data_IF_005589814617
#
_entry.id   IF_005589814617
#
_cell.length_a   1.000
_cell.length_b   1.000
_cell.length_c   1.000
_cell.angle_alpha   90.00
_cell.angle_beta   90.00
_cell.angle_gamma   90.00
#
_symmetry.space_group_name_H-M   'P 1'
#
loop_
_entity.id
_entity.type
_entity.pdbx_description
1 polymer ?
#
# COMPACT_ATOMS: atom_id res chain seq x y z
N UNK A 1 -5.54 -11.21 -2.48
CA UNK A 1 -4.90 -10.28 -1.90
C UNK A 1 -4.18 -9.85 -3.10
N UNK A 2 -4.14 -8.54 -3.30
CA UNK A 2 -3.71 -7.89 -4.16
C UNK A 2 -2.86 -6.36 -3.61
N UNK A 3 -3.51 -6.00 -2.55
CA UNK A 3 -3.31 -5.26 -1.72
C UNK A 3 -1.43 -5.53 -0.59
N UNK A 4 -1.60 -6.44 -0.51
CA UNK A 4 -0.90 -7.04 0.86
C UNK A 4 0.69 -7.02 -0.03
N UNK A 5 1.39 -5.80 0.76
CA UNK A 5 3.01 -6.13 0.29
C UNK A 5 3.90 -6.18 1.77
N UNK A 6 5.01 -6.60 1.70
CA UNK A 6 5.51 -7.17 2.95
C UNK A 6 6.78 -6.00 2.17
N UNK A 7 7.36 -5.61 3.76
CA UNK A 7 8.52 -4.07 3.41
C UNK A 7 9.23 -4.26 5.33
N UNK A 8 10.38 -4.04 5.10
CA UNK A 8 11.22 -3.45 6.50
C UNK A 8 10.75 -2.25 6.90
N UNK A 9 10.68 -2.33 7.96
CA UNK A 9 10.70 -1.19 9.20
C UNK A 9 12.20 -0.92 9.73
N UNK A 10 13.26 0.18 9.71
CA UNK A 10 14.23 0.34 10.74
C UNK A 10 14.57 1.38 10.96
N UNK A 11 15.24 1.87 11.75
CA UNK A 11 15.66 3.64 12.23
C UNK A 11 16.59 4.12 11.58
N UNK A 12 17.08 3.83 10.38
CA UNK A 12 17.79 4.27 9.42
C UNK A 12 17.40 3.77 7.95
N UNK A 13 17.72 4.64 6.79
CA UNK A 13 17.69 4.72 5.46
C UNK A 13 18.63 3.66 5.06
N UNK A 14 19.50 3.56 5.73
CA UNK A 14 21.35 2.56 5.64
C UNK A 14 20.63 1.07 5.64
N UNK A 15 20.13 0.60 7.01
CA UNK A 15 19.19 -0.09 7.39
C UNK A 15 18.08 -0.61 6.90
N UNK A 16 17.24 0.27 5.86
CA UNK A 16 16.03 0.00 5.49
C UNK A 16 16.98 -0.41 4.07
N UNK A 17 17.86 0.02 3.42
CA UNK A 17 18.43 -0.54 2.04
C UNK A 17 19.12 -1.76 2.19
N UNK A 18 19.40 -2.32 3.15
CA UNK A 18 20.14 -3.60 3.73
C UNK A 18 19.28 -4.24 3.43
N UNK A 19 17.97 -4.28 4.30
CA UNK A 19 16.43 -5.05 4.36
C UNK A 19 16.34 -5.36 3.17
N UNK A 20 16.26 -4.16 2.71
CA UNK A 20 14.60 -4.47 1.13
C UNK A 20 15.59 -5.15 0.01
N UNK A 21 16.99 -4.98 0.30
CA UNK A 21 18.43 -5.50 -0.82
C UNK A 21 17.89 -7.43 -0.40
N UNK A 22 18.34 -7.35 0.48
CA UNK A 22 17.79 -9.29 1.10
C UNK A 22 16.50 -9.85 0.57
N UNK A 23 15.60 -8.75 0.63
CA UNK A 23 14.34 -9.50 0.98
C UNK A 23 13.67 -9.29 -0.82
N UNK A 24 13.94 -8.61 -1.68
CA UNK A 24 13.64 -8.47 -2.80
C UNK A 24 14.19 -8.84 -4.22
N UNK A 25 13.68 -9.87 -4.51
CA UNK A 25 14.04 -11.23 -5.21
C UNK A 25 12.58 -11.64 -6.24
N UNK A 26 12.58 -12.28 -7.23
CA UNK A 26 11.43 -13.35 -7.26
C UNK A 26 11.59 -14.24 -6.09
N UNK A 27 10.24 -14.97 -6.18
CA UNK A 27 9.87 -16.16 -5.36
C UNK A 27 9.05 -17.17 -5.99
N UNK A 28 9.35 -18.24 -6.61
CA UNK A 28 8.29 -19.30 -7.27
C UNK A 28 7.50 -19.84 -6.62
N UNK A 29 7.70 -19.61 -5.15
CA UNK A 29 6.52 -20.50 -4.17
C UNK A 29 5.38 -19.20 -4.17
N UNK A 30 5.58 -17.75 -4.70
CA UNK A 30 4.96 -17.02 -4.71
C UNK A 30 4.18 -16.50 -5.73
N UNK A 31 3.22 -16.89 -6.03
CA UNK A 31 2.01 -16.76 -7.23
C UNK A 31 1.61 -15.13 -8.27
N UNK A 32 2.02 -14.35 -6.81
CA UNK A 32 1.88 -12.64 -7.05
C UNK A 32 3.59 -12.28 -6.71
N UNK A 33 4.74 -12.94 -6.94
CA UNK A 33 5.82 -12.26 -7.28
C UNK A 33 5.90 -12.09 -8.63
N UNK A 34 6.66 -10.86 -8.68
CA UNK A 34 6.89 -10.10 -10.55
C UNK A 34 8.23 -11.08 -10.42
N UNK A 35 8.55 -11.62 -11.69
CA UNK A 35 9.99 -11.76 -12.29
C UNK A 35 10.54 -10.70 -12.77
N UNK A 36 11.09 -9.72 -12.42
CA UNK A 36 11.99 -8.37 -12.59
C UNK A 36 13.12 -8.07 -11.93
N UNK A 37 13.97 -7.76 -12.96
CA UNK A 37 15.15 -6.87 -11.95
C UNK A 37 15.01 -5.86 -10.77
N UNK A 38 15.65 -6.82 -9.86
CA UNK A 38 15.62 -6.11 -8.76
C UNK A 38 16.83 -5.35 -8.63
N UNK A 39 16.83 -3.57 -8.13
CA UNK A 39 17.70 -2.57 -8.47
C UNK A 39 18.56 -2.80 -7.17
N UNK A 40 20.11 -2.31 -7.85
CA UNK A 40 20.66 -2.18 -6.29
C UNK A 40 20.53 -1.08 -6.01
N UNK A 41 19.82 -1.52 -4.67
CA UNK A 41 19.45 0.20 -3.91
C UNK A 41 20.98 0.30 -2.78
N UNK A 42 21.55 -0.15 -2.99
CA UNK A 42 23.21 0.19 -2.09
C UNK A 42 24.09 1.31 -2.88
N UNK A 43 24.07 0.81 -3.85
CA UNK A 43 24.97 1.75 -4.38
C UNK A 43 24.14 2.92 -4.85
N UNK A 44 22.59 3.31 -4.93
CA UNK A 44 22.18 4.51 -5.49
C UNK A 44 22.17 5.68 -3.76
N UNK A 45 21.98 4.51 -2.97
CA UNK A 45 21.68 5.22 -1.86
C UNK A 45 22.29 6.81 -1.30
N UNK A 46 23.15 7.20 -1.92
CA UNK A 46 24.10 8.18 -2.11
C UNK A 46 23.95 9.32 -3.51
N UNK A 47 23.42 9.15 -4.23
CA UNK A 47 22.97 9.57 -5.13
C UNK A 47 22.58 11.41 -5.62
N UNK A 48 21.79 11.17 -4.36
CA UNK A 48 21.15 12.60 -3.66
C UNK A 48 19.46 12.85 -4.41
N UNK A 49 19.13 13.68 -4.72
CA UNK A 49 17.92 14.26 -5.10
C UNK A 49 17.72 15.31 -6.53
N UNK A 50 18.81 15.98 -6.94
CA UNK A 50 19.08 16.87 -7.38
C UNK A 50 18.24 17.03 -8.64
N UNK A 51 17.17 17.73 -9.48
CA UNK A 51 16.68 17.62 -10.54
C UNK A 51 15.51 16.64 -10.68
N UNK A 52 15.52 15.86 -9.54
CA UNK A 52 13.88 15.13 -9.08
C UNK A 52 12.63 16.06 -8.82
N UNK A 53 11.36 15.62 -9.57
CA UNK A 53 10.47 16.21 -9.82
C UNK A 53 9.49 15.26 -8.70
N UNK A 54 9.24 15.93 -7.57
CA UNK A 54 8.48 15.32 -6.69
C UNK A 54 6.58 15.82 -6.87
N UNK A 55 5.60 15.33 -6.87
CA UNK A 55 4.69 15.81 -7.01
C UNK A 55 3.54 15.81 -5.59
N UNK A 56 2.98 16.67 -5.29
CA UNK A 56 2.61 16.37 -3.86
C UNK A 56 0.65 17.40 -4.51
N UNK A 57 0.03 16.13 -4.34
CA UNK A 57 -1.64 15.62 -4.51
C UNK A 57 -2.04 16.92 -3.59
N UNK A 58 -2.63 17.64 -4.08
CA UNK A 58 -3.09 18.68 -2.89
C UNK A 58 -4.48 18.23 -2.82
N UNK A 59 -4.83 17.24 -2.92
CA UNK A 59 -6.34 16.64 -2.66
C UNK A 59 -5.72 15.71 -0.33
N UNK A 60 -4.77 15.42 -0.58
CA UNK A 60 -4.12 14.90 0.93
C UNK A 60 -3.81 16.02 1.86
N UNK A 61 -3.71 17.17 1.20
CA UNK A 61 -3.15 18.52 2.05
C UNK A 61 -4.41 19.19 2.38
N UNK A 62 -5.87 18.94 2.15
CA UNK A 62 -6.61 20.04 2.91
C UNK A 62 -6.72 19.19 4.46
N UNK A 63 -7.29 20.04 5.11
CA UNK A 63 -7.65 19.98 6.26
C UNK A 63 -6.65 19.21 7.62
N UNK A 64 -5.12 19.18 7.29
CA UNK A 64 -4.01 18.88 8.28
C UNK A 64 -4.07 19.66 9.30
N UNK A 65 -3.86 18.54 10.38
CA UNK A 65 -3.47 19.55 11.74
C UNK A 65 -2.26 20.54 11.70
N UNK A 66 -2.33 21.87 12.34
CA UNK A 66 -1.53 22.84 11.97
C UNK A 66 -0.09 22.19 12.43
N UNK A 67 0.15 21.41 13.61
CA UNK A 67 1.24 20.89 13.41
C UNK A 67 2.25 19.92 12.49
N UNK A 68 1.07 19.12 11.52
CA UNK A 68 1.61 18.21 10.65
C UNK A 68 1.78 19.14 9.71
N UNK A 69 0.29 20.06 9.21
CA UNK A 69 1.14 20.99 8.03
C UNK A 69 2.57 21.90 8.23
N UNK A 70 3.00 22.65 9.51
CA UNK A 70 4.46 22.87 9.83
C UNK A 70 5.64 21.69 9.08
N UNK A 71 5.01 20.70 9.71
CA UNK A 71 6.46 19.75 9.86
C UNK A 71 6.03 19.15 7.91
N UNK A 72 5.40 19.46 7.26
CA UNK A 72 5.16 19.08 5.87
C UNK A 72 5.74 20.42 5.22
N UNK A 73 5.84 21.30 5.52
CA UNK A 73 6.17 22.72 5.22
C UNK A 73 7.68 22.28 4.93
N UNK A 74 8.34 21.89 6.35
CA UNK A 74 9.84 22.14 6.40
C UNK A 74 10.26 20.59 5.57
N UNK A 75 9.65 19.65 5.07
CA UNK A 75 10.16 18.88 4.56
C UNK A 75 9.94 19.08 3.07
N UNK A 76 9.06 19.72 2.63
CA UNK A 76 9.23 20.12 1.34
C UNK A 76 10.51 21.64 1.22
N UNK A 77 10.58 22.60 2.07
CA UNK A 77 11.45 23.19 2.27
C UNK A 77 13.02 22.32 1.88
N UNK A 78 13.00 21.52 2.58
CA UNK A 78 14.35 19.97 2.86
C UNK A 78 14.77 19.55 1.23
N UNK A 79 13.60 19.79 0.91
CA UNK A 79 13.80 18.74 -0.83
C UNK A 79 14.14 19.76 -1.83
N UNK A 80 13.59 20.92 -1.71
CA UNK A 80 13.59 22.06 -2.60
C UNK A 80 15.44 22.66 -2.52
N UNK A 81 15.58 22.43 -1.11
CA UNK A 81 17.16 23.22 -1.02
C UNK A 81 18.25 21.60 -1.93
N UNK A 82 18.24 20.38 -1.26
CA UNK A 82 18.58 19.73 -1.98
C UNK A 82 18.11 19.82 -3.82
N UNK A 83 17.60 20.14 -3.97
CA UNK A 83 17.73 20.33 -5.41
C UNK A 83 16.56 19.93 -5.80
N UNK A 84 15.50 19.26 -5.38
CA UNK A 84 14.37 18.55 -6.00
C UNK A 84 13.26 20.11 -6.31
N UNK A 85 12.72 19.63 -7.63
CA UNK A 85 11.22 20.37 -7.79
C UNK A 85 10.23 19.78 -7.14
N UNK A 86 9.32 21.10 -6.44
CA UNK A 86 8.30 20.59 -5.85
C UNK A 86 6.98 21.02 -7.11
N UNK A 87 6.16 20.00 -7.79
CA UNK A 87 5.29 20.06 -8.49
C UNK A 87 3.62 19.95 -7.79
N UNK A 88 2.60 20.75 -8.12
CA UNK A 88 1.31 20.65 -7.85
C UNK A 88 0.75 19.58 -8.69
N UNK A 89 -0.19 18.52 -7.96
CA UNK A 89 -0.70 17.70 -8.91
C UNK A 89 -2.09 17.83 -8.68
N UNK A 90 -2.90 17.74 -9.39
CA UNK A 90 -4.54 17.95 -9.57
C UNK A 90 -4.60 16.17 -10.07
N UNK A 91 -5.37 15.34 -8.96
CA UNK A 91 -5.75 13.91 -9.18
C UNK A 91 -6.98 13.59 -8.82
N UNK A 92 -8.55 14.09 -9.67
CA UNK A 92 -9.80 14.04 -9.23
C UNK A 92 -10.04 12.66 -8.87
N UNK A 93 -9.67 11.52 -9.32
CA UNK A 93 -10.07 10.25 -8.67
C UNK A 93 -9.17 9.86 -7.00
N UNK A 94 -8.71 10.93 -6.77
CA UNK A 94 -8.09 10.86 -5.46
C UNK A 94 -9.42 11.05 -4.26
N UNK A 95 -10.56 11.43 -4.59
CA UNK A 95 -11.76 11.43 -3.65
C UNK A 95 -12.42 9.60 -4.11
N UNK A 96 -11.78 9.12 -4.84
CA UNK A 96 -12.57 7.59 -4.75
C UNK A 96 -11.39 6.35 -3.93
N UNK A 97 -10.30 7.03 -3.28
CA UNK A 97 -9.13 6.26 -3.38
C UNK A 97 -9.52 4.81 -1.88
N UNK A 98 -10.27 6.18 -1.10
CA UNK A 98 -10.55 5.31 0.36
C UNK A 98 -11.40 4.07 0.14
N UNK A 99 -12.26 4.82 -0.62
CA UNK A 99 -14.25 3.85 -1.05
C UNK A 99 -13.32 2.28 -2.01
N UNK A 100 -12.59 2.63 -2.56
CA UNK A 100 -11.68 1.63 -3.76
C UNK A 100 -11.01 0.95 -2.83
N UNK A 101 -10.21 1.60 -2.17
CA UNK A 101 -9.29 0.55 -1.02
C UNK A 101 -10.26 0.02 -0.20
N UNK A 102 -10.83 0.32 0.04
CA UNK A 102 -12.08 -0.37 1.67
C UNK A 102 -13.07 -1.05 0.73
N UNK A 103 -13.25 -1.17 -0.65
CA UNK A 103 -13.97 -2.29 -1.08
C UNK A 103 -13.47 -3.40 -1.34
N UNK A 104 -12.06 -3.32 -1.89
CA UNK A 104 -11.17 -4.49 -2.39
C UNK A 104 -10.95 -4.71 -1.17
N UNK A 105 -10.31 -4.36 -0.30
CA UNK A 105 -9.72 -4.74 1.11
C UNK A 105 -10.88 -5.99 1.42
N UNK A 106 -12.13 -5.20 1.97
CA UNK A 106 -13.40 -6.04 2.63
C UNK A 106 -13.76 -7.46 1.44
N UNK A 107 -13.57 -7.36 0.80
CA UNK A 107 -14.43 -8.34 -0.22
C UNK A 107 -12.58 -9.43 -0.41
N UNK A 108 -11.38 -9.23 -0.40
CA UNK A 108 -10.76 -9.92 -0.39
C UNK A 108 -10.49 -10.43 0.86
N UNK A 109 -10.63 -10.07 2.28
CA UNK A 109 -10.88 -10.25 3.89
C UNK A 109 -12.22 -11.55 3.47
N UNK A 110 -13.00 -11.00 3.14
CA UNK A 110 -14.38 -12.33 3.14
C UNK A 110 -13.98 -13.34 2.66
N UNK A 111 -13.94 -13.45 0.89
CA UNK A 111 -12.87 -14.64 -0.07
C UNK A 111 -12.28 -15.28 0.97
N UNK A 112 -11.25 -14.87 1.51
CA UNK A 112 -10.05 -15.61 1.81
C UNK A 112 -10.98 -16.27 3.88
N UNK A 113 -11.65 -15.10 4.25
CA UNK A 113 -12.22 -15.83 5.40
C UNK A 113 -13.45 -16.30 5.86
N UNK A 114 -14.03 -17.22 4.07
CA UNK A 114 -15.21 -17.46 3.51
C UNK A 114 -16.09 -18.13 4.75
N UNK A 115 -15.06 -19.57 5.30
CA UNK A 115 -15.56 -20.87 5.97
C UNK A 115 -15.36 -20.56 6.69
N UNK A 116 -14.19 -19.88 7.04
CA UNK A 116 -14.52 -19.16 8.58
C UNK A 116 -15.49 -18.44 9.29
N UNK A 117 -15.86 -17.75 8.60
CA UNK A 117 -16.80 -16.42 9.09
C UNK A 117 -17.99 -17.68 8.84
N UNK A 118 -18.34 -18.44 8.10
CA UNK A 118 -19.44 -19.39 8.65
C UNK A 118 -19.71 -19.75 9.65
N UNK A 119 -18.60 -20.76 9.93
CA UNK A 119 -18.62 -21.57 10.56
C UNK A 119 -18.12 -21.36 12.58
N UNK A 120 -17.36 -20.06 12.91
CA UNK A 120 -16.95 -19.46 13.68
C UNK A 120 -17.33 -17.71 13.89
N UNK A 121 -18.17 -17.22 13.14
CA UNK A 121 -18.07 -16.05 12.89
C UNK A 121 -18.40 -15.40 14.23
N UNK A 122 -18.39 -15.71 15.52
CA UNK A 122 -18.21 -14.94 17.03
C UNK A 122 -17.21 -14.97 17.53
N UNK A 123 -16.21 -15.29 16.89
CA UNK A 123 -14.45 -15.66 17.56
C UNK A 123 -13.96 -13.89 17.30
N UNK A 124 -14.73 -13.32 15.94
CA UNK A 124 -14.47 -12.12 15.08
C UNK A 124 -15.12 -11.38 16.47
N UNK A 125 -14.09 -9.79 16.91
CA UNK A 125 -14.30 -9.10 17.02
C UNK A 125 -15.77 -8.25 16.16
N UNK A 126 -15.92 -7.57 16.77
CA UNK A 126 -17.65 -6.78 15.88
C UNK A 126 -17.44 -6.14 15.16
N UNK A 127 -16.10 -5.22 15.28
CA UNK A 127 -15.72 -4.62 13.71
C UNK A 127 -15.38 -5.00 12.59
N UNK A 128 -14.32 -6.33 12.78
CA UNK A 128 -13.81 -7.36 12.30
C UNK A 128 -14.62 -8.19 11.44
N UNK A 129 -16.05 -8.47 12.12
CA UNK A 129 -16.65 -9.39 11.50
C UNK A 129 -17.87 -8.53 10.53
N UNK A 130 -17.88 -7.12 10.94
CA UNK A 130 -18.44 -5.87 10.36
C UNK A 130 -17.90 -5.92 9.18
N UNK A 131 -16.62 -5.43 9.11
CA UNK A 131 -16.11 -5.55 7.62
C UNK A 131 -16.39 -6.56 6.71
N UNK A 132 -16.06 -7.90 7.11
CA UNK A 132 -15.96 -9.21 6.15
C UNK A 132 -17.45 -9.55 6.11
N UNK A 133 -18.42 -8.92 6.74
CA UNK A 133 -19.70 -9.79 6.28
C UNK A 133 -20.41 -8.56 4.94
N UNK A 134 -19.87 -7.46 5.18
CA UNK A 134 -19.94 -5.77 4.35
C UNK A 134 -19.11 -6.35 3.36
N UNK A 135 -17.85 -7.19 3.26
CA UNK A 135 -17.33 -7.18 2.16
C UNK A 135 -18.12 -8.54 1.52
N UNK A 136 -18.47 -9.92 2.21
CA UNK A 136 -18.99 -10.32 1.45
C UNK A 136 -20.88 -10.60 0.59
N UNK A 137 -21.39 -9.31 0.85
CA UNK A 137 -22.38 -8.69 0.12
C UNK A 137 -21.89 -7.96 -1.24
N UNK A 138 -20.54 -7.64 -1.75
CA UNK A 138 -20.31 -7.49 -2.86
C UNK A 138 -19.82 -8.68 -3.79
N UNK A 139 -19.77 -8.07 -5.46
CA UNK A 139 -19.32 -9.28 -6.04
C UNK A 139 -18.19 -9.54 -5.95
N UNK A 140 -17.14 -9.09 -5.15
CA UNK A 140 -15.69 -8.87 -4.78
C UNK A 140 -15.05 -10.46 -5.11
N UNK A 141 -15.85 -11.16 -4.13
CA UNK A 141 -15.15 -12.36 -3.53
C UNK A 141 -15.65 -13.34 -4.87
N UNK A 142 -16.71 -13.53 -5.48
CA UNK A 142 -16.86 -14.02 -6.72
C UNK A 142 -16.02 -13.77 -7.97
N UNK A 143 -15.67 -12.64 -7.67
CA UNK A 143 -14.57 -11.82 -8.72
C UNK A 143 -12.98 -12.77 -8.55
N UNK A 144 -12.61 -12.54 -7.31
CA UNK A 144 -11.52 -13.10 -6.71
C UNK A 144 -11.74 -14.50 -7.29
N UNK A 145 -12.50 -14.95 -6.89
CA UNK A 145 -13.38 -16.68 -7.07
C UNK A 145 -12.81 -17.74 -8.12
N UNK A 146 -13.30 -16.22 -9.08
CA UNK A 146 -13.17 -16.78 -10.55
C UNK A 146 -11.70 -16.49 -11.46
N UNK A 147 -11.33 -15.36 -10.71
CA UNK A 147 -9.72 -15.09 -11.43
C UNK A 147 -8.58 -15.91 -10.65
N UNK A 148 -8.81 -17.38 -9.81
CA UNK A 148 -8.35 -18.30 -9.65
C UNK A 148 -8.53 -19.46 -9.48
N UNK A 149 -8.36 -19.86 -10.97
CA UNK A 149 -8.48 -21.23 -11.38
C UNK A 149 -7.72 -22.43 -10.84
N UNK A 150 -8.06 -23.31 -10.07
CA UNK A 150 -7.39 -24.38 -9.13
C UNK A 150 -6.90 -24.41 -7.66
N UNK A 151 -7.77 -23.28 -7.24
CA UNK A 151 -8.03 -23.38 -5.47
C UNK A 151 -9.12 -24.07 -5.24
N UNK A 152 -9.22 -25.14 -5.36
CA UNK A 152 -10.55 -26.29 -5.18
C UNK A 152 -10.95 -25.66 -3.48
N UNK A 153 -11.51 -24.73 -3.19
CA UNK A 153 -12.18 -24.59 -1.75
C UNK A 153 -13.58 -24.77 -1.29
#
# INVERSE_FOLDING_TARGET
MTLDTASPMARSVSDLVCMLYYMAGFDANNPGSLDVSVPNYIYDLNNGIQGIKIGTPAYFLQDLAPDIEILFKHAMETLLYLGAEIVDVEIPELALSTFSGYTIAAGEAAALHHQWLQTHSNEYSADIRSFFLAGALTETPQYIRRSRPGDNW
#
